data_IF_623650831404
#
_entry.id   IF_623650831404
#
_cell.length_a   1.000
_cell.length_b   1.000
_cell.length_c   1.000
_cell.angle_alpha   90.00
_cell.angle_beta   90.00
_cell.angle_gamma   90.00
#
_symmetry.space_group_name_H-M   'P 1'
#
loop_
_entity.id
_entity.type
_entity.pdbx_description
1 polymer ?
#
# COMPACT_ATOMS: atom_id res chain seq x y z
N UNK A 1 7.55 -46.61 -28.63
CA UNK A 1 7.66 -44.62 -28.43
C UNK A 1 6.41 -44.79 -27.36
N UNK A 2 6.65 -45.05 -26.65
CA UNK A 2 4.96 -44.94 -26.07
C UNK A 2 5.35 -44.11 -24.06
N UNK A 3 6.20 -44.30 -23.43
CA UNK A 3 6.14 -44.02 -22.18
C UNK A 3 6.80 -42.81 -21.85
N UNK A 4 7.50 -42.03 -22.96
CA UNK A 4 8.02 -40.81 -22.65
C UNK A 4 6.87 -39.35 -22.80
N UNK A 5 5.66 -39.74 -23.67
CA UNK A 5 4.92 -38.76 -23.94
C UNK A 5 4.24 -38.23 -22.61
N UNK A 6 3.66 -39.47 -22.07
CA UNK A 6 2.48 -39.35 -20.58
C UNK A 6 3.81 -38.27 -19.57
N UNK A 7 5.10 -38.79 -19.34
CA UNK A 7 5.75 -38.23 -18.48
C UNK A 7 6.18 -36.68 -18.55
N UNK A 8 6.24 -36.47 -20.20
CA UNK A 8 6.77 -34.59 -20.45
C UNK A 8 4.92 -34.24 -19.94
N UNK A 9 3.95 -34.31 -20.52
CA UNK A 9 2.79 -33.79 -19.86
C UNK A 9 2.91 -33.45 -18.63
N UNK A 10 2.96 -34.65 -17.42
CA UNK A 10 2.82 -34.56 -16.13
C UNK A 10 3.63 -33.45 -15.58
N UNK A 11 4.67 -33.69 -15.80
CA UNK A 11 5.91 -32.74 -15.27
C UNK A 11 5.50 -31.40 -15.80
N UNK A 12 5.21 -31.11 -17.14
CA UNK A 12 4.51 -30.04 -17.41
C UNK A 12 3.34 -28.89 -17.11
N UNK A 13 2.18 -29.94 -16.47
CA UNK A 13 1.23 -29.85 -16.18
C UNK A 13 1.14 -28.86 -14.53
N UNK A 14 2.13 -30.02 -13.56
CA UNK A 14 2.80 -29.72 -12.58
C UNK A 14 3.20 -28.17 -12.38
N UNK A 15 4.34 -28.11 -12.98
CA UNK A 15 4.87 -26.56 -12.91
C UNK A 15 3.89 -25.54 -13.37
N UNK A 16 3.11 -25.71 -14.35
CA UNK A 16 1.92 -24.40 -14.47
C UNK A 16 1.43 -24.65 -13.21
N UNK A 17 0.61 -25.61 -12.84
CA UNK A 17 -0.12 -25.04 -11.18
C UNK A 17 0.86 -24.51 -10.11
N UNK A 18 1.92 -25.14 -10.01
CA UNK A 18 2.84 -24.21 -9.18
C UNK A 18 3.03 -23.21 -9.54
N UNK A 19 3.13 -22.41 -10.63
CA UNK A 19 3.31 -20.91 -10.94
C UNK A 19 2.09 -20.09 -10.22
N UNK A 20 1.24 -20.91 -10.67
CA UNK A 20 -0.15 -19.88 -10.39
C UNK A 20 -0.41 -19.83 -9.11
N UNK A 21 -0.37 -20.87 -8.00
CA UNK A 21 -0.52 -20.70 -7.19
C UNK A 21 0.77 -20.04 -6.14
N UNK A 22 2.28 -19.99 -6.44
CA UNK A 22 2.82 -19.19 -6.43
C UNK A 22 2.37 -17.41 -6.60
N UNK A 23 1.70 -17.30 -7.84
CA UNK A 23 1.30 -15.75 -8.35
C UNK A 23 0.07 -16.09 -7.49
N UNK A 24 -0.76 -16.35 -7.06
CA UNK A 24 -1.94 -16.02 -5.77
C UNK A 24 -1.33 -15.52 -4.55
N UNK A 25 -0.18 -15.80 -4.12
CA UNK A 25 0.40 -15.69 -2.92
C UNK A 25 0.87 -14.53 -2.96
N UNK A 26 1.41 -14.33 -3.74
CA UNK A 26 2.18 -12.66 -4.79
C UNK A 26 1.13 -11.60 -4.83
N UNK A 27 -0.09 -11.64 -5.46
CA UNK A 27 -0.90 -11.01 -5.74
C UNK A 27 -2.03 -10.91 -4.35
N UNK A 28 -1.70 -11.47 -3.61
CA UNK A 28 -2.65 -10.93 -2.20
C UNK A 28 -1.25 -10.59 -0.95
N UNK A 29 0.15 -10.71 -1.21
CA UNK A 29 0.98 -10.39 -0.60
C UNK A 29 1.44 -9.43 -1.52
N UNK A 30 0.92 -8.30 -1.96
CA UNK A 30 1.72 -6.95 -2.50
C UNK A 30 3.05 -6.82 -1.66
N UNK A 31 4.41 -6.40 -2.80
CA UNK A 31 5.80 -6.66 -2.08
C UNK A 31 6.17 -5.46 -1.87
N UNK A 32 5.44 -4.88 -0.64
CA UNK A 32 5.24 -4.27 0.69
C UNK A 32 5.98 -5.39 1.94
N UNK A 33 7.30 -5.33 2.00
CA UNK A 33 7.70 -6.47 2.70
C UNK A 33 7.50 -6.04 4.14
N UNK A 34 7.46 -7.37 5.15
CA UNK A 34 6.90 -7.13 6.69
C UNK A 34 7.55 -6.00 7.11
N UNK A 35 6.83 -5.07 7.51
CA UNK A 35 7.23 -3.94 9.07
C UNK A 35 6.94 -2.82 8.47
N UNK A 36 7.02 -2.04 7.74
CA UNK A 36 6.58 -0.30 7.06
C UNK A 36 6.22 0.26 6.70
N UNK A 37 4.33 -0.05 6.67
CA UNK A 37 3.80 0.90 6.08
C UNK A 37 4.36 2.33 5.74
N UNK A 38 4.61 2.94 4.16
CA UNK A 38 5.19 4.20 4.24
C UNK A 38 4.89 5.12 5.49
N UNK A 39 5.71 5.90 5.53
CA UNK A 39 5.39 7.24 6.94
C UNK A 39 4.41 8.42 6.21
N UNK A 40 3.00 8.61 6.96
CA UNK A 40 2.42 9.95 6.69
C UNK A 40 3.26 10.66 6.21
N UNK A 41 3.41 11.45 5.05
CA UNK A 41 4.14 12.69 4.50
C UNK A 41 3.73 13.77 4.95
N UNK A 42 2.43 13.73 5.68
CA UNK A 42 1.92 15.15 6.22
C UNK A 42 2.83 14.99 7.55
N UNK A 43 2.45 13.92 8.55
CA UNK A 43 2.95 14.59 9.62
C UNK A 43 4.42 13.86 10.06
N UNK A 44 4.90 12.97 8.56
CA UNK A 44 6.16 12.73 9.06
C UNK A 44 6.59 11.45 10.00
N UNK A 45 5.69 10.49 10.02
CA UNK A 45 5.23 9.24 10.95
C UNK A 45 5.13 9.63 12.26
N UNK A 46 4.58 10.89 12.44
CA UNK A 46 4.28 10.88 14.11
C UNK A 46 2.67 10.83 14.52
N UNK A 47 2.30 10.96 13.91
CA UNK A 47 0.87 10.64 13.82
C UNK A 47 0.35 11.96 14.04
N UNK A 48 0.72 13.19 14.28
CA UNK A 48 0.17 14.61 15.26
C UNK A 48 0.98 15.68 14.36
N UNK A 49 0.24 16.50 13.60
CA UNK A 49 0.81 17.75 13.27
C UNK A 49 0.22 19.42 14.11
N UNK A 50 0.87 20.51 13.95
CA UNK A 50 0.31 21.62 14.73
C UNK A 50 -0.75 21.91 14.30
N UNK A 51 -1.45 22.04 15.63
CA UNK A 51 -2.89 22.56 15.81
C UNK A 51 -3.10 23.64 15.25
N UNK A 52 -4.35 23.64 14.16
CA UNK A 52 -4.60 24.87 13.11
C UNK A 52 -4.52 26.01 13.97
N UNK A 53 -5.20 26.10 14.95
CA UNK A 53 -5.15 27.37 15.76
C UNK A 53 -4.03 28.24 16.27
N UNK A 54 -2.31 27.14 16.26
CA UNK A 54 -0.97 28.14 15.88
C UNK A 54 -0.86 29.22 14.79
N UNK A 55 -1.69 29.22 13.70
CA UNK A 55 -1.62 30.22 12.83
C UNK A 55 -1.90 31.59 13.06
N UNK A 56 -3.09 31.57 13.90
CA UNK A 56 -3.81 32.96 14.34
C UNK A 56 -3.75 33.28 15.80
N UNK A 57 -3.06 32.26 16.14
CA UNK A 57 -2.22 32.55 18.16
C UNK A 57 -1.39 33.39 17.62
N UNK A 58 -1.21 34.07 18.82
CA UNK A 58 0.10 35.24 19.27
C UNK A 58 1.08 34.59 20.16
N UNK A 59 0.82 32.85 20.27
CA UNK A 59 1.54 32.05 21.40
C UNK A 59 0.97 31.49 22.25
N UNK A 60 -0.55 32.00 22.14
CA UNK A 60 -1.62 30.83 23.28
C UNK A 60 -2.30 29.86 22.55
N UNK A 61 -1.94 28.63 22.57
CA UNK A 61 -2.61 27.57 22.04
C UNK A 61 -4.17 27.17 22.91
N UNK A 62 -5.27 27.45 21.97
CA UNK A 62 -6.33 27.30 22.70
C UNK A 62 -7.68 27.31 21.96
N UNK A 63 -7.45 26.62 21.18
CA UNK A 63 -8.93 26.24 19.83
C UNK A 63 -9.28 24.54 20.92
N UNK A 64 -10.53 24.86 20.39
CA UNK A 64 -11.52 23.22 20.77
C UNK A 64 -10.99 22.45 20.41
N UNK A 65 -10.35 22.27 18.67
CA UNK A 65 -9.80 21.38 18.20
C UNK A 65 -8.05 20.88 18.64
N UNK A 66 -7.87 21.58 19.21
CA UNK A 66 -6.75 20.58 19.95
C UNK A 66 -6.98 21.13 21.60
N UNK A 67 -7.72 21.05 22.21
CA UNK A 67 -7.82 21.51 23.67
C UNK A 67 -6.88 22.37 24.46
N UNK A 68 -6.25 23.24 23.69
CA UNK A 68 -4.98 23.94 24.48
C UNK A 68 -3.77 23.53 24.00
N UNK A 69 -3.92 22.08 23.61
CA UNK A 69 -2.62 21.25 23.78
C UNK A 69 -1.52 21.47 22.57
N UNK A 70 -1.80 22.79 21.35
CA UNK A 70 -1.09 23.07 20.14
C UNK A 70 -0.86 22.02 19.30
N UNK A 71 -1.25 20.53 19.29
CA UNK A 71 -1.14 19.61 18.51
C UNK A 71 -2.44 19.13 18.27
N UNK A 72 -2.64 18.91 16.88
CA UNK A 72 -4.11 17.85 16.89
C UNK A 72 -3.34 16.43 15.87
N UNK A 73 -4.63 15.66 15.82
CA UNK A 73 -4.06 14.40 14.62
C UNK A 73 -3.91 14.59 13.77
N UNK A 74 -3.10 14.27 12.71
CA UNK A 74 -2.94 14.24 11.46
C UNK A 74 -3.90 13.52 10.49
N UNK A 75 -4.78 14.36 10.01
CA UNK A 75 -6.37 13.99 9.54
C UNK A 75 -5.58 13.52 8.25
N UNK A 76 -4.47 13.31 7.99
CA UNK A 76 -4.20 12.88 6.12
C UNK A 76 -3.58 11.00 6.67
N UNK A 77 -3.60 10.51 7.86
CA UNK A 77 -3.70 9.30 8.41
C UNK A 77 -4.45 8.97 9.29
N UNK A 78 -5.08 10.00 9.79
CA UNK A 78 -5.89 9.72 11.00
C UNK A 78 -5.42 9.17 12.42
N UNK A 79 -3.76 9.75 12.45
CA UNK A 79 -3.30 9.50 13.61
C UNK A 79 -2.35 7.81 13.95
N UNK A 80 -2.08 7.34 12.31
CA UNK A 80 -1.21 6.57 12.51
C UNK A 80 -0.10 6.10 12.22
N UNK A 81 0.48 7.61 12.12
CA UNK A 81 1.82 7.91 11.75
C UNK A 81 2.42 7.60 10.16
N UNK A 82 1.37 6.56 9.62
CA UNK A 82 1.15 5.48 8.14
C UNK A 82 0.50 6.09 7.55
N UNK A 83 1.03 6.11 6.12
CA UNK A 83 0.26 6.70 5.03
C UNK A 83 -0.26 5.15 4.40
N UNK A 84 -2.03 5.49 3.70
CA UNK A 84 -2.52 4.66 3.28
C UNK A 84 -2.16 4.31 2.00
N UNK A 85 -1.74 3.30 1.71
CA UNK A 85 -1.43 2.52 0.36
C UNK A 85 -3.34 2.79 -0.64
N UNK A 86 -2.89 3.63 -1.54
CA UNK A 86 -4.37 3.58 -2.23
C UNK A 86 -4.00 2.73 -3.50
N UNK A 87 -4.73 1.69 -3.54
CA UNK A 87 -4.67 0.88 -4.58
C UNK A 87 -5.23 0.98 -5.96
N UNK A 88 -4.51 1.16 -6.93
CA UNK A 88 -4.76 1.53 -8.19
C UNK A 88 -4.79 0.67 -9.32
N UNK A 89 -5.93 0.05 -9.93
CA UNK A 89 -6.15 -0.70 -10.73
C UNK A 89 -5.68 -0.23 -12.16
N UNK A 90 -4.83 -0.34 -12.29
CA UNK A 90 -4.64 0.09 -13.88
C UNK A 90 -4.68 -0.63 -15.20
N UNK A 91 -5.64 -0.46 -16.21
CA UNK A 91 -5.86 -1.14 -17.15
C UNK A 91 -5.45 -1.01 -18.57
N UNK A 92 -4.50 -1.68 -19.46
CA UNK A 92 -3.87 -1.14 -19.97
C UNK A 92 -3.97 -1.99 -21.70
N UNK A 93 -4.43 -1.45 -22.06
CA UNK A 93 -4.99 -1.80 -23.93
C UNK A 93 -4.23 -1.88 -24.13
N UNK A 94 -3.63 -3.27 -24.72
CA UNK A 94 -2.36 -3.94 -26.26
C UNK A 94 -2.36 -2.67 -27.11
N UNK A 95 -1.47 -2.71 -28.04
CA UNK A 95 -1.17 -1.72 -28.86
C UNK A 95 -1.57 -2.39 -30.01
N UNK A 96 -2.81 -1.81 -30.94
CA UNK A 96 -3.63 -2.32 -32.09
C UNK A 96 -2.10 -2.85 -32.83
N UNK A 97 -1.93 -4.02 -33.13
CA UNK A 97 -0.91 -5.21 -33.92
C UNK A 97 -1.20 -4.83 -35.60
N UNK A 98 -0.16 -4.03 -36.25
CA UNK A 98 -0.20 -4.05 -37.62
C UNK A 98 -0.38 -5.58 -38.17
N UNK A 99 -1.21 -5.90 -39.50
CA UNK A 99 -1.45 -6.98 -40.11
C UNK A 99 -0.41 -7.30 -40.92
#
# INVERSE_FOLDING_TARGET
MGPIVLTQLATGLSVLAGAVLVKQVMDQNPMMGPGRAPRCPSCNGTGRVTCMCARWSDGDYGCRTCAGSGRMVCNSCGGTGTGRPIPVQISVRPPNQPS
#
